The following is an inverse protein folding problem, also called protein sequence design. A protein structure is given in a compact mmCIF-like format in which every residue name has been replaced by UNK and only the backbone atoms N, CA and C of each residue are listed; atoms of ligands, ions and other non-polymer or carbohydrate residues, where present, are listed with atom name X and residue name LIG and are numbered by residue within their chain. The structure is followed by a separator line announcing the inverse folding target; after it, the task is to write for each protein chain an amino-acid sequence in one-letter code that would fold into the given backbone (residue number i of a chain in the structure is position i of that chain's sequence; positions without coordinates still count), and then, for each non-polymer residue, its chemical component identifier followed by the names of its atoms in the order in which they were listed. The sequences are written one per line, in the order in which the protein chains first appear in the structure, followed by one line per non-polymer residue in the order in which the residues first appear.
data_IF_118091158223
#
_entry.id   IF_118091158223
#
_cell.length_a   1.000
_cell.length_b   1.000
_cell.length_c   1.000
_cell.angle_alpha   90.00
_cell.angle_beta   90.00
_cell.angle_gamma   90.00
#
_symmetry.space_group_name_H-M   'P 1'
#
loop_
_entity.id
_entity.type
_entity.pdbx_description
1 polymer ?
#
# COMPACT_ATOMS: atom_id res chain seq x y z
N UNK A 1 -18.82 1.52 2.52
CA UNK A 1 -17.82 -0.05 1.88
C UNK A 1 -16.83 -0.21 2.93
N UNK A 2 -17.33 -1.40 2.90
CA UNK A 2 -16.28 -1.83 4.50
C UNK A 2 -14.69 -2.07 4.31
N UNK A 3 -14.11 -2.13 5.46
CA UNK A 3 -12.44 -2.42 5.41
C UNK A 3 -12.49 -3.76 5.30
N UNK A 4 -12.52 -4.18 3.83
CA UNK A 4 -12.14 -5.28 3.25
C UNK A 4 -10.68 -5.76 3.49
N UNK A 5 -10.68 -6.81 4.60
CA UNK A 5 -8.87 -7.05 4.98
C UNK A 5 -8.87 -7.95 3.57
N UNK A 6 -7.71 -8.21 3.12
CA UNK A 6 -6.85 -9.11 2.72
C UNK A 6 -5.61 -9.84 2.99
N UNK A 7 -5.37 -11.25 2.57
CA UNK A 7 -4.57 -11.87 3.40
C UNK A 7 -3.07 -11.54 2.80
N UNK A 8 -1.76 -11.75 3.18
CA UNK A 8 -0.50 -11.73 2.64
C UNK A 8 -0.37 -12.29 1.68
N UNK A 9 -1.14 -13.49 1.16
CA UNK A 9 -0.95 -14.36 0.52
C UNK A 9 -2.17 -13.88 -0.82
N UNK A 10 -2.99 -13.43 -0.42
CA UNK A 10 -3.73 -12.88 -1.32
C UNK A 10 -3.62 -11.63 -1.83
N UNK A 11 -2.83 -10.83 -1.61
CA UNK A 11 -1.59 -9.80 -1.57
C UNK A 11 -0.86 -9.86 -2.93
N UNK A 12 -0.19 -11.42 -2.19
CA UNK A 12 0.97 -11.64 -3.57
C UNK A 12 0.49 -12.34 -4.82
N UNK A 13 -0.54 -12.40 -4.83
CA UNK A 13 -1.55 -13.30 -5.63
C UNK A 13 -1.66 -11.78 -6.72
N UNK A 14 -1.72 -10.80 -6.10
CA UNK A 14 -2.62 -9.68 -6.37
C UNK A 14 -1.30 -8.77 -7.27
N UNK A 15 -0.46 -8.74 -6.74
CA UNK A 15 0.94 -8.29 -6.82
C UNK A 15 1.58 -9.08 -7.84
N UNK A 16 1.22 -10.13 -8.61
CA UNK A 16 1.60 -11.19 -9.48
C UNK A 16 1.13 -10.86 -10.97
N UNK A 17 -0.24 -10.17 -10.56
CA UNK A 17 -1.05 -9.49 -11.91
C UNK A 17 -0.37 -8.49 -12.94
N UNK A 18 -1.26 -8.42 -14.51
CA UNK A 18 -0.56 -7.37 -15.09
C UNK A 18 -1.17 -5.91 -14.60
N UNK A 19 -2.23 -5.92 -13.92
CA UNK A 19 -3.00 -4.58 -13.31
C UNK A 19 -2.46 -4.69 -11.94
N UNK A 20 -1.48 -4.85 -10.94
CA UNK A 20 -1.41 -4.86 -9.55
C UNK A 20 -1.98 -3.77 -8.35
N UNK A 21 -2.16 -4.11 -7.27
CA UNK A 21 -2.80 -2.74 -6.78
C UNK A 21 -2.04 -2.14 -6.23
N UNK A 22 -2.09 -0.72 -5.89
CA UNK A 22 -0.97 0.40 -5.22
C UNK A 22 -0.98 -0.05 -3.75
N UNK A 23 0.15 -0.54 -3.27
CA UNK A 23 0.64 -0.76 -1.88
C UNK A 23 1.43 0.23 -1.48
N UNK A 24 0.83 0.81 0.16
CA UNK A 24 1.07 2.13 0.33
C UNK A 24 1.61 1.73 2.34
N UNK A 25 2.83 1.90 1.94
CA UNK A 25 3.77 1.48 3.58
C UNK A 25 3.05 2.69 4.36
N UNK A 26 2.10 2.46 5.68
CA UNK A 26 2.08 3.29 6.05
C UNK A 26 2.64 3.50 7.78
N UNK A 27 3.91 2.68 7.80
CA UNK A 27 4.64 2.28 8.77
C UNK A 27 5.66 3.15 9.00
N UNK A 28 6.68 3.96 9.92
CA UNK A 28 7.51 4.76 10.16
C UNK A 28 8.77 4.83 8.97
N UNK A 29 9.72 6.00 9.20
CA UNK A 29 10.77 5.55 8.19
C UNK A 29 11.59 4.58 8.72
N UNK A 30 11.98 4.10 10.26
CA UNK A 30 12.86 3.30 9.96
C UNK A 30 12.11 2.10 9.70
N UNK A 31 10.78 1.58 9.98
CA UNK A 31 10.40 0.31 9.97
C UNK A 31 10.51 0.13 8.54
N UNK A 32 10.31 1.02 7.38
CA UNK A 32 10.14 0.90 5.73
C UNK A 32 11.78 0.32 5.25
N UNK A 33 12.66 1.39 5.79
CA UNK A 33 13.94 1.34 5.89
C UNK A 33 14.58 0.47 5.93
N UNK A 34 14.48 -0.82 7.33
CA UNK A 34 14.52 -2.44 7.70
C UNK A 34 13.87 -3.53 6.54
N UNK A 35 12.98 -2.99 5.95
CA UNK A 35 12.35 -3.90 5.07
C UNK A 35 10.66 -3.76 4.73
N UNK A 36 10.73 -3.59 3.35
CA UNK A 36 9.13 -3.30 3.06
C UNK A 36 8.72 -4.26 1.69
N UNK A 37 7.28 -4.30 1.09
CA UNK A 37 7.03 -4.73 0.11
C UNK A 37 7.58 -4.05 -0.64
N UNK A 38 8.18 -4.68 -2.14
CA UNK A 38 9.03 -4.10 -3.19
C UNK A 38 7.71 -3.21 -3.65
N UNK A 39 8.07 -2.35 -4.10
CA UNK A 39 7.01 -1.19 -5.18
C UNK A 39 6.16 -0.79 -4.08
N UNK A 40 5.82 -0.89 -2.71
CA UNK A 40 5.35 -0.57 -1.93
C UNK A 40 5.97 1.15 -2.33
N UNK A 41 4.76 2.32 -1.88
CA UNK A 41 5.32 3.55 -2.01
C UNK A 41 4.77 3.65 -0.39
N UNK A 42 6.17 4.28 0.48
CA UNK A 42 6.03 5.00 1.62
C UNK A 42 5.24 6.07 1.64
N UNK A 43 4.01 6.15 2.42
CA UNK A 43 3.31 7.20 3.22
C UNK A 43 2.79 7.07 4.67
N UNK A 44 3.78 7.65 5.27
CA UNK A 44 3.70 7.88 7.00
C UNK A 44 2.20 8.12 7.16
N UNK A 45 1.58 7.33 8.07
CA UNK A 45 -0.40 7.45 8.45
C UNK A 45 -0.81 8.66 8.64
N UNK A 46 0.35 9.44 9.19
CA UNK A 46 0.48 11.21 9.65
C UNK A 46 0.38 12.01 8.48
N UNK A 47 1.24 11.51 7.49
CA UNK A 47 1.20 12.58 6.38
C UNK A 47 0.30 12.00 5.50
N UNK A 48 -0.37 11.10 5.17
CA UNK A 48 -1.44 10.44 4.11
C UNK A 48 -2.31 11.40 3.82
N UNK A 49 -3.01 11.72 5.15
CA UNK A 49 -4.15 12.96 4.53
C UNK A 49 -3.79 13.76 3.47
N UNK A 50 -2.37 14.26 3.43
CA UNK A 50 -2.14 15.52 3.49
C UNK A 50 -1.49 14.85 1.41
N UNK A 51 -1.16 13.75 1.43
CA UNK A 51 -1.19 13.44 0.05
C UNK A 51 -2.12 12.65 -0.42
N UNK A 52 -3.46 12.30 0.08
CA UNK A 52 -4.22 11.35 -0.76
C UNK A 52 -4.34 11.74 -2.37
N UNK A 53 -4.09 12.75 -2.62
CA UNK A 53 -3.93 13.26 -4.08
C UNK A 53 -3.04 12.86 -5.04
N UNK A 54 -1.91 11.92 -4.22
CA UNK A 54 -0.84 11.62 -4.95
C UNK A 54 -0.85 10.19 -5.69
N UNK A 55 -2.04 9.36 -5.00
CA UNK A 55 -2.46 8.02 -4.68
C UNK A 55 -2.94 7.85 -5.91
N UNK A 56 -2.59 6.55 -7.12
CA UNK A 56 -3.76 6.36 -7.97
C UNK A 56 -5.24 6.02 -7.31
N UNK A 57 -6.02 6.86 -8.04
CA UNK A 57 -7.78 5.93 -7.83
C UNK A 57 -7.98 5.41 -9.16
N UNK A 58 -7.00 4.82 -10.05
CA UNK A 58 -7.62 4.09 -11.15
C UNK A 58 -7.64 2.55 -10.58
N UNK A 59 -6.85 2.01 -9.50
CA UNK A 59 -6.83 0.69 -8.90
C UNK A 59 -6.79 0.54 -7.63
N UNK A 60 -7.60 -0.39 -7.16
CA UNK A 60 -7.31 -0.80 -5.98
C UNK A 60 -5.80 -0.41 -4.91
N UNK A 61 -6.45 -0.12 -3.96
CA UNK A 61 -5.28 0.66 -2.95
C UNK A 61 -5.32 -0.65 -1.87
N UNK A 62 -4.14 -0.80 -1.03
CA UNK A 62 -3.69 -1.44 0.06
C UNK A 62 -2.69 -1.12 0.85
N UNK A 63 -3.38 -0.16 1.73
CA UNK A 63 -2.39 0.15 3.33
C UNK A 63 -2.27 -1.09 3.96
N UNK A 64 -0.93 -1.29 4.32
CA UNK A 64 -0.06 -1.96 5.52
C UNK A 64 0.22 -1.14 7.04
#
# INVERSE_FOLDING_TARGET
MGDEFISPQALRRLLDTAQPPTVIDVRDDAEYAAGHIPGARHIPADQLARQLGQIPHDRPVVPY
#
